data_IF_648284780852
#
_entry.id   IF_648284780852
#
_cell.length_a   1.000
_cell.length_b   1.000
_cell.length_c   1.000
_cell.angle_alpha   90.00
_cell.angle_beta   90.00
_cell.angle_gamma   90.00
#
_symmetry.space_group_name_H-M   'P 1'
#
loop_
_entity.id
_entity.type
_entity.pdbx_description
1 polymer ?
#
# COMPACT_ATOMS: atom_id res chain seq x y z
N UNK A 1 -18.32 -7.50 -17.34
CA UNK A 1 -18.65 -7.05 -16.12
C UNK A 1 -17.42 -5.85 -16.96
N UNK A 2 -17.98 -4.74 -16.19
CA UNK A 2 -16.90 -3.84 -16.64
C UNK A 2 -15.65 -3.91 -15.11
N UNK A 3 -14.36 -3.91 -15.08
CA UNK A 3 -13.64 -3.85 -14.26
C UNK A 3 -13.58 -2.29 -13.63
N UNK A 4 -13.85 -2.16 -12.30
CA UNK A 4 -13.72 -0.60 -11.95
C UNK A 4 -12.84 -0.32 -11.71
N UNK A 5 -11.46 0.45 -12.86
CA UNK A 5 -10.65 1.02 -12.39
C UNK A 5 -10.64 1.54 -11.22
N UNK A 6 -9.86 1.38 -10.31
CA UNK A 6 -9.09 1.81 -8.67
C UNK A 6 -8.72 3.10 -9.47
N UNK A 7 -8.76 4.38 -9.09
CA UNK A 7 -8.17 5.34 -9.18
C UNK A 7 -7.31 5.48 -7.76
N UNK A 8 -6.07 5.57 -8.08
CA UNK A 8 -4.98 5.72 -7.27
C UNK A 8 -4.70 7.06 -7.06
N UNK A 9 -4.47 8.01 -6.10
CA UNK A 9 -3.81 9.13 -5.39
C UNK A 9 -2.34 8.65 -4.88
N UNK A 10 -1.53 9.70 -6.16
CA UNK A 10 0.11 9.42 -5.37
C UNK A 10 0.22 10.85 -5.45
N UNK A 11 1.91 11.40 -4.38
CA UNK A 11 2.22 12.78 -4.28
C UNK A 11 2.22 13.10 -5.61
N UNK A 12 2.37 14.01 -5.30
CA UNK A 12 2.29 14.95 -6.62
C UNK A 12 4.01 15.09 -7.03
N UNK A 13 4.99 15.22 -6.15
CA UNK A 13 6.55 15.38 -6.90
C UNK A 13 6.56 13.97 -6.82
N UNK A 14 6.14 12.89 -6.83
CA UNK A 14 6.43 11.39 -7.05
C UNK A 14 6.18 11.18 -8.71
N UNK A 15 4.75 12.22 -8.69
CA UNK A 15 4.21 11.98 -10.06
C UNK A 15 4.90 13.04 -10.61
N UNK A 16 5.57 13.68 -10.59
CA UNK A 16 6.45 15.10 -11.46
C UNK A 16 8.05 13.77 -11.40
N UNK A 17 8.56 13.45 -10.50
CA UNK A 17 9.51 12.63 -10.68
C UNK A 17 9.67 11.86 -11.71
N UNK A 18 8.62 10.64 -11.23
CA UNK A 18 8.15 9.71 -12.52
C UNK A 18 8.09 10.02 -13.69
N UNK A 19 7.22 11.71 -14.60
CA UNK A 19 7.26 12.41 -15.72
C UNK A 19 8.32 12.83 -16.11
N UNK A 20 8.93 13.04 -15.69
CA UNK A 20 10.85 13.41 -15.66
C UNK A 20 11.56 12.40 -16.13
N UNK A 21 11.15 11.61 -15.66
CA UNK A 21 12.17 9.88 -15.80
C UNK A 21 11.80 9.67 -17.22
N UNK A 22 10.09 9.19 -17.19
CA UNK A 22 9.77 8.82 -18.56
C UNK A 22 9.90 9.58 -20.05
N UNK A 23 9.61 11.11 -19.78
CA UNK A 23 9.64 12.52 -20.50
C UNK A 23 11.12 12.50 -21.13
N UNK A 24 12.17 12.52 -20.04
CA UNK A 24 13.09 13.44 -20.38
C UNK A 24 14.20 12.92 -20.45
N UNK A 25 13.78 11.00 -19.87
CA UNK A 25 15.04 10.11 -19.80
C UNK A 25 15.93 11.26 -17.99
N UNK A 26 15.48 11.58 -17.06
CA UNK A 26 16.03 11.79 -16.33
C UNK A 26 16.11 10.68 -14.86
N UNK A 27 17.18 10.02 -14.64
CA UNK A 27 17.74 8.84 -14.07
C UNK A 27 17.96 8.77 -12.57
N UNK A 28 18.83 10.77 -12.54
CA UNK A 28 18.99 10.52 -11.51
C UNK A 28 18.03 10.49 -9.83
N UNK A 29 16.60 10.83 -10.09
CA UNK A 29 15.64 10.54 -9.11
C UNK A 29 15.05 8.67 -9.24
N UNK A 30 15.64 7.90 -9.82
CA UNK A 30 14.83 6.63 -10.01
C UNK A 30 15.03 5.97 -8.87
N UNK A 31 16.28 5.80 -7.77
CA UNK A 31 15.96 5.48 -6.51
C UNK A 31 14.58 5.33 -5.87
N UNK A 32 14.55 6.94 -5.67
CA UNK A 32 13.23 7.76 -5.54
C UNK A 32 11.76 7.49 -5.61
N UNK A 33 11.94 7.64 -6.88
CA UNK A 33 10.79 6.76 -7.74
C UNK A 33 10.07 5.32 -6.88
N UNK A 34 11.19 4.53 -7.39
CA UNK A 34 11.20 3.15 -6.67
C UNK A 34 10.78 3.13 -5.18
N UNK A 35 11.65 3.74 -4.52
CA UNK A 35 10.99 4.08 -2.75
C UNK A 35 9.66 4.69 -2.70
N UNK A 36 9.22 5.69 -3.55
CA UNK A 36 8.19 6.35 -3.52
C UNK A 36 6.51 5.80 -3.97
N UNK A 37 6.84 4.32 -4.91
CA UNK A 37 5.89 3.71 -5.32
C UNK A 37 5.95 2.49 -4.73
N UNK A 38 6.78 2.37 -4.17
CA UNK A 38 7.47 0.98 -3.23
C UNK A 38 6.14 1.35 -1.70
N UNK A 39 6.13 2.21 -1.18
CA UNK A 39 5.77 2.95 -0.35
C UNK A 39 3.95 3.08 -0.38
N UNK A 40 3.67 3.48 -1.57
CA UNK A 40 2.53 3.60 -1.93
C UNK A 40 1.66 2.19 -1.97
N UNK A 41 2.19 1.60 -2.67
CA UNK A 41 1.62 -0.02 -2.90
C UNK A 41 1.75 -0.52 -1.34
N UNK A 42 2.63 -0.51 -0.48
CA UNK A 42 2.34 -1.03 0.89
C UNK A 42 1.36 -0.44 2.15
N UNK A 43 1.29 0.90 2.03
CA UNK A 43 0.04 1.17 2.63
C UNK A 43 -1.26 1.06 1.53
N UNK A 44 -1.51 0.95 0.44
CA UNK A 44 -2.60 0.27 -0.36
C UNK A 44 -2.82 -0.86 0.45
N UNK A 45 -1.93 -1.91 0.26
CA UNK A 45 -1.79 -3.83 0.37
C UNK A 45 -2.39 -3.17 1.92
N UNK A 46 -1.69 -2.65 3.29
CA UNK A 46 -1.85 -2.37 4.27
C UNK A 46 -3.61 -2.30 4.98
N UNK A 47 -3.98 -0.96 3.88
CA UNK A 47 -5.73 -0.73 4.31
C UNK A 47 -6.35 -1.80 3.21
N UNK A 48 -5.79 -2.66 2.72
CA UNK A 48 -6.72 -3.24 2.03
C UNK A 48 -7.16 -4.48 3.40
N UNK A 49 -5.80 -5.12 3.80
CA UNK A 49 -5.51 -6.05 4.99
C UNK A 49 -6.64 -5.73 6.15
N UNK A 50 -6.57 -4.44 6.22
CA UNK A 50 -7.35 -3.84 7.14
C UNK A 50 -8.62 -3.53 6.99
N UNK A 51 -9.31 -3.38 5.82
CA UNK A 51 -10.04 -3.86 5.54
C UNK A 51 -11.08 -4.98 5.76
N UNK A 52 -10.38 -6.07 5.20
CA UNK A 52 -10.80 -7.23 5.16
C UNK A 52 -10.96 -8.06 6.83
N UNK A 53 -9.98 -7.22 7.84
CA UNK A 53 -9.83 -7.40 9.31
C UNK A 53 -11.35 -7.49 9.26
N UNK A 54 -12.16 -6.04 9.09
CA UNK A 54 -13.38 -5.79 10.10
C UNK A 54 -14.64 -5.96 8.62
N UNK A 55 -14.63 -6.46 7.56
CA UNK A 55 -15.87 -6.62 6.78
C UNK A 55 -15.55 -8.34 6.45
N UNK A 56 -14.42 -9.37 6.82
CA UNK A 56 -14.81 -10.71 6.42
C UNK A 56 -15.81 -10.84 6.75
N UNK A 57 -16.36 -12.19 5.82
CA UNK A 57 -17.60 -12.65 6.32
C UNK A 57 -17.40 -13.88 7.61
N UNK A 58 -16.52 -14.61 7.11
CA UNK A 58 -15.79 -15.78 8.46
C UNK A 58 -14.80 -14.88 9.63
N UNK A 59 -14.97 -15.34 10.56
CA UNK A 59 -14.16 -15.24 11.48
C UNK A 59 -12.58 -15.48 11.72
N UNK A 60 -12.48 -16.57 11.07
CA UNK A 60 -11.02 -17.26 10.88
C UNK A 60 -10.48 -16.57 9.60
N UNK A 61 -11.02 -15.66 8.67
CA UNK A 61 -10.71 -14.45 7.54
C UNK A 61 -10.42 -13.51 8.51
N UNK A 62 -11.47 -12.81 9.40
CA UNK A 62 -11.17 -11.70 10.12
C UNK A 62 -9.55 -11.53 11.03
N UNK A 63 -9.74 -12.78 11.84
CA UNK A 63 -8.52 -13.10 12.58
C UNK A 63 -7.16 -13.31 11.82
N UNK A 64 -6.66 -13.84 11.09
CA UNK A 64 -5.66 -14.11 9.82
C UNK A 64 -5.53 -12.57 9.03
N UNK A 65 -6.69 -11.83 8.75
CA UNK A 65 -6.36 -10.60 8.47
C UNK A 65 -6.01 -9.59 9.57
N UNK A 66 -6.62 -9.67 10.52
CA UNK A 66 -6.05 -8.75 11.83
C UNK A 66 -4.80 -8.91 12.32
N UNK A 67 -4.08 -10.28 12.18
CA UNK A 67 -2.66 -10.66 12.81
C UNK A 67 -1.57 -10.28 11.73
N UNK A 68 -2.39 -10.29 10.41
CA UNK A 68 -0.89 -9.69 9.16
C UNK A 68 -1.08 -8.66 9.55
N UNK A 69 -2.42 -7.83 9.34
CA UNK A 69 -1.93 -5.97 9.98
C UNK A 69 -1.16 -5.53 10.75
N UNK A 70 -1.27 -6.35 12.02
CA UNK A 70 -0.21 -6.32 13.04
C UNK A 70 0.87 -6.31 13.28
N UNK A 71 1.13 -7.59 12.18
CA UNK A 71 2.91 -8.09 11.98
C UNK A 71 3.67 -6.98 11.25
N UNK A 72 2.84 -6.47 9.94
CA UNK A 72 3.12 -5.45 9.34
C UNK A 72 3.69 -4.13 9.42
N UNK A 73 2.48 -4.01 11.04
CA UNK A 73 2.71 -2.72 11.90
C UNK A 73 3.94 -3.36 12.99
N UNK A 74 4.57 -4.48 12.99
CA UNK A 74 5.49 -4.58 14.05
C UNK A 74 5.17 -4.38 15.71
N UNK A 75 3.74 -4.08 15.43
CA UNK A 75 2.86 -4.25 17.02
C UNK A 75 4.07 -5.39 17.36
N UNK A 76 4.38 -5.35 18.83
CA UNK A 76 4.31 -6.64 19.72
C UNK A 76 3.49 -7.39 19.89
N UNK A 77 3.58 -8.45 20.13
CA UNK A 77 2.51 -9.95 20.37
C UNK A 77 1.95 -8.99 22.21
N UNK A 78 2.61 -8.83 23.02
CA UNK A 78 1.82 -8.42 23.90
C UNK A 78 1.37 -6.63 24.05
N UNK A 79 1.06 -6.40 23.28
CA UNK A 79 0.27 -5.20 22.84
C UNK A 79 -1.19 -5.49 21.66
N UNK A 80 -1.30 -6.62 21.26
CA UNK A 80 -1.88 -7.02 20.42
C UNK A 80 -3.55 -7.15 21.05
N UNK A 81 -4.10 -6.61 21.78
CA UNK A 81 -5.28 -6.93 23.15
C UNK A 81 -6.65 -6.28 22.17
#
# INVERSE_FOLDING_TARGET
MYEKVKQIKIDEDLFRMIYQYFIYGREDETELIKAGLKDKMDKMILRNIYTESKIAESVEERENARKDYLDRKEIPEDFRW
#
